data_IF_082639455913
#
_entry.id   IF_082639455913
#
_cell.length_a   1.000
_cell.length_b   1.000
_cell.length_c   1.000
_cell.angle_alpha   90.00
_cell.angle_beta   90.00
_cell.angle_gamma   90.00
#
_symmetry.space_group_name_H-M   'P 1'
#
loop_
_entity.id
_entity.type
_entity.pdbx_description
1 polymer ?
#
# COMPACT_ATOMS: atom_id res chain seq x y z
N UNK A 1 -2.13 -36.81 28.75
CA UNK A 1 -2.65 -37.22 27.47
C UNK A 1 -1.79 -36.55 26.44
N UNK A 2 -0.21 -36.56 26.32
CA UNK A 2 0.66 -35.65 26.29
C UNK A 2 1.88 -36.46 25.55
N UNK A 3 1.81 -37.81 25.25
CA UNK A 3 2.77 -38.75 25.42
C UNK A 3 2.45 -39.77 23.58
N UNK A 4 1.30 -39.70 22.83
CA UNK A 4 1.00 -40.16 22.04
C UNK A 4 1.16 -39.60 20.17
N UNK A 5 1.42 -37.63 20.50
CA UNK A 5 1.59 -36.60 19.79
C UNK A 5 2.97 -36.95 18.79
N UNK A 6 3.99 -37.36 20.16
CA UNK A 6 5.23 -37.11 19.60
C UNK A 6 5.46 -38.63 18.96
N UNK A 7 4.48 -39.34 19.04
CA UNK A 7 5.16 -41.04 18.33
C UNK A 7 4.67 -41.08 16.87
N UNK A 8 3.63 -40.36 16.74
CA UNK A 8 3.23 -40.25 15.15
C UNK A 8 4.25 -39.27 14.22
N UNK A 9 4.78 -38.48 14.60
CA UNK A 9 5.74 -37.54 13.96
C UNK A 9 7.25 -38.33 13.07
N UNK A 10 7.31 -39.91 13.93
CA UNK A 10 8.23 -40.53 13.25
C UNK A 10 7.83 -41.60 12.21
N UNK A 11 6.49 -42.10 12.66
CA UNK A 11 6.13 -43.02 11.58
C UNK A 11 6.05 -42.57 9.91
N UNK A 12 5.91 -41.26 10.13
CA UNK A 12 5.38 -40.33 8.58
C UNK A 12 6.50 -40.17 7.72
N UNK A 13 7.24 -40.38 7.37
CA UNK A 13 8.50 -40.21 6.97
C UNK A 13 8.85 -41.02 5.70
N UNK A 14 8.10 -42.38 5.74
CA UNK A 14 8.50 -43.55 4.83
C UNK A 14 7.25 -43.56 3.57
N UNK A 15 6.04 -42.79 3.69
CA UNK A 15 5.31 -42.43 2.61
C UNK A 15 5.20 -40.55 1.72
N UNK A 16 6.82 -40.71 1.49
CA UNK A 16 6.31 -40.18 0.53
C UNK A 16 5.28 -38.59 0.42
N UNK A 17 5.09 -38.34 1.63
CA UNK A 17 4.26 -37.01 1.69
C UNK A 17 5.27 -35.96 1.74
N UNK A 18 5.44 -34.49 0.79
CA UNK A 18 5.95 -33.93 1.30
C UNK A 18 5.95 -33.09 2.53
N UNK A 19 6.32 -33.06 3.60
CA UNK A 19 6.65 -32.46 4.86
C UNK A 19 7.13 -31.07 4.52
N UNK A 20 6.56 -31.02 3.82
CA UNK A 20 7.39 -29.57 3.67
C UNK A 20 6.57 -27.97 3.07
N UNK A 21 5.29 -28.48 2.31
CA UNK A 21 3.65 -27.41 1.99
C UNK A 21 3.20 -27.02 3.13
N UNK A 22 3.31 -26.82 4.12
CA UNK A 22 2.09 -26.22 5.91
C UNK A 22 3.24 -25.65 5.83
N UNK A 23 3.09 -24.14 5.84
CA UNK A 23 2.87 -22.98 5.78
C UNK A 23 2.69 -22.04 4.88
N UNK A 24 1.93 -22.13 3.75
CA UNK A 24 1.15 -21.25 3.52
C UNK A 24 -0.68 -21.06 3.94
N UNK A 25 -0.32 -20.50 5.04
CA UNK A 25 -1.78 -20.01 5.35
C UNK A 25 -2.01 -19.12 3.85
N UNK A 26 -3.18 -19.83 3.30
CA UNK A 26 -4.13 -19.15 1.88
C UNK A 26 -5.51 -18.36 2.90
N UNK A 27 -5.32 -17.51 3.86
CA UNK A 27 -6.56 -17.23 3.95
C UNK A 27 -7.00 -16.13 3.05
N UNK A 28 -8.49 -16.65 2.33
CA UNK A 28 -8.83 -16.24 1.35
C UNK A 28 -9.41 -14.69 2.56
N UNK A 29 -8.61 -13.82 2.30
CA UNK A 29 -8.23 -12.68 2.89
C UNK A 29 -7.11 -12.02 2.36
N UNK A 30 -7.61 -11.33 1.50
CA UNK A 30 -6.94 -10.40 0.85
C UNK A 30 -5.68 -9.99 1.59
N UNK A 31 -4.94 -10.18 2.37
CA UNK A 31 -3.64 -10.18 3.20
C UNK A 31 -2.93 -8.94 2.95
N UNK A 32 -3.21 -7.76 2.77
CA UNK A 32 -2.63 -6.27 2.08
C UNK A 32 -1.13 -6.54 3.07
N UNK A 33 -0.44 -6.55 2.40
CA UNK A 33 1.18 -6.54 2.92
C UNK A 33 1.80 -5.09 2.41
N UNK A 34 2.37 -4.29 2.81
CA UNK A 34 3.23 -2.99 2.68
C UNK A 34 4.64 -3.72 3.50
N UNK A 35 5.54 -3.99 2.24
CA UNK A 35 7.38 -4.01 2.45
C UNK A 35 7.32 -5.21 4.03
N UNK A 36 6.41 -5.88 3.85
CA UNK A 36 6.30 -7.43 4.53
C UNK A 36 5.48 -7.34 5.63
N UNK A 37 4.93 -6.32 6.34
CA UNK A 37 4.09 -5.93 7.56
C UNK A 37 2.41 -5.80 7.07
N UNK A 38 1.69 -6.59 7.75
CA UNK A 38 0.54 -6.73 7.13
C UNK A 38 -0.42 -5.26 7.52
N UNK A 39 -1.13 -4.93 6.58
CA UNK A 39 -2.05 -3.42 7.21
C UNK A 39 -3.80 -4.27 6.76
N UNK A 40 -4.57 -3.19 7.52
CA UNK A 40 -5.83 -3.13 7.56
C UNK A 40 -5.86 -1.60 6.07
N UNK A 41 -6.37 -2.28 4.49
CA UNK A 41 -6.84 -1.45 3.69
C UNK A 41 -7.74 -0.32 3.75
N UNK A 42 -8.46 -0.87 5.11
CA UNK A 42 -10.18 -0.05 5.43
C UNK A 42 -9.67 1.54 6.17
N UNK A 43 -8.19 1.51 6.96
CA UNK A 43 -7.77 2.24 7.73
C UNK A 43 -6.40 2.61 7.20
N UNK A 44 -5.51 2.22 6.63
CA UNK A 44 -4.12 2.02 5.77
C UNK A 44 -4.21 1.99 4.10
N UNK A 45 -2.87 3.13 3.42
CA UNK A 45 -2.77 2.55 2.36
C UNK A 45 -1.55 2.60 2.26
N UNK A 46 -0.76 1.77 1.32
CA UNK A 46 0.84 1.09 0.94
C UNK A 46 1.08 2.10 -0.41
N UNK A 47 2.12 2.55 -0.39
CA UNK A 47 2.25 3.23 -1.52
C UNK A 47 4.07 3.29 -1.53
N UNK A 48 3.70 2.34 -2.66
CA UNK A 48 5.64 1.77 -2.47
C UNK A 48 5.66 0.97 -1.72
N UNK A 49 6.97 1.16 -0.75
CA UNK A 49 6.90 0.37 0.18
C UNK A 49 6.88 1.70 1.86
N UNK A 50 6.27 2.63 1.62
CA UNK A 50 5.59 3.43 2.25
C UNK A 50 4.22 3.27 2.69
N UNK A 51 3.90 2.84 4.63
CA UNK A 51 2.69 2.06 4.59
C UNK A 51 1.94 3.60 4.95
N UNK A 52 0.87 4.04 4.92
CA UNK A 52 0.01 5.65 5.16
C UNK A 52 -1.17 5.42 6.24
N UNK A 53 -1.68 5.68 7.36
CA UNK A 53 -2.73 6.09 7.84
C UNK A 53 -3.87 6.97 6.82
N UNK A 54 -4.87 6.54 6.28
CA UNK A 54 -6.27 7.16 5.26
C UNK A 54 -6.57 8.09 6.42
N UNK A 55 -6.43 9.69 5.90
CA UNK A 55 -6.96 10.34 6.99
C UNK A 55 -8.35 10.80 7.00
N UNK A 56 -8.88 11.48 8.07
CA UNK A 56 -10.57 11.06 8.33
C UNK A 56 -10.84 12.16 7.18
N UNK A 57 -11.96 12.19 6.36
CA UNK A 57 -12.24 13.00 5.42
C UNK A 57 -11.40 13.11 3.62
N UNK A 58 -10.71 11.81 3.61
CA UNK A 58 -10.42 11.57 2.38
C UNK A 58 -10.89 10.24 1.82
N UNK A 59 -12.06 10.43 1.27
CA UNK A 59 -12.93 9.18 1.03
C UNK A 59 -12.08 8.32 -0.17
N UNK A 60 -11.31 8.94 -0.75
CA UNK A 60 -10.34 8.58 -1.83
C UNK A 60 -9.33 8.73 -1.55
N UNK A 61 -8.14 8.05 -0.88
CA UNK A 61 -6.60 8.09 -1.10
C UNK A 61 -6.27 7.29 -1.85
N UNK A 62 -5.25 8.14 -2.61
CA UNK A 62 -4.03 7.55 -3.63
C UNK A 62 -2.67 7.24 -3.70
N UNK A 63 -2.11 6.69 -4.15
CA UNK A 63 -0.49 6.65 -4.11
C UNK A 63 -0.01 7.80 -5.16
N UNK A 64 0.86 8.59 -5.17
CA UNK A 64 1.29 9.51 -5.85
C UNK A 64 2.75 9.33 -5.90
N UNK A 65 3.32 8.07 -6.81
CA UNK A 65 4.82 7.67 -6.24
C UNK A 65 4.48 6.86 -5.17
N UNK A 66 5.05 8.03 -4.18
CA UNK A 66 5.64 6.76 -2.64
C UNK A 66 5.15 8.13 -1.82
N UNK A 67 4.02 9.08 -2.23
CA UNK A 67 3.47 9.24 -1.38
C UNK A 67 1.78 9.52 -1.47
N UNK A 68 1.13 9.64 -0.15
CA UNK A 68 -0.57 9.05 -0.47
C UNK A 68 -1.25 10.66 -0.62
N UNK A 69 -2.09 10.80 -1.51
CA UNK A 69 -2.79 12.42 -1.87
C UNK A 69 -4.16 12.14 -2.26
N UNK A 70 -5.18 12.81 -1.83
CA UNK A 70 -6.36 12.85 -3.04
C UNK A 70 -6.99 13.60 -3.63
N UNK A 71 -7.53 13.08 -4.56
CA UNK A 71 -7.70 13.80 -5.83
C UNK A 71 -8.72 14.62 -5.77
N UNK A 72 -9.56 14.98 -4.81
CA UNK A 72 -10.77 16.16 -4.81
C UNK A 72 -9.93 17.60 -4.07
N UNK A 73 -8.15 16.89 -3.16
CA UNK A 73 -8.25 18.24 -2.54
C UNK A 73 -6.47 18.43 -2.91
N UNK A 74 -5.97 17.63 -4.05
CA UNK A 74 -4.65 17.80 -4.05
C UNK A 74 -4.66 17.25 -5.48
N UNK A 75 -3.00 17.60 -6.17
CA UNK A 75 -2.56 16.76 -7.84
C UNK A 75 -1.41 16.22 -7.51
N UNK A 76 -1.26 15.31 -8.07
CA UNK A 76 -0.07 14.29 -8.47
C UNK A 76 0.71 14.72 -9.53
N UNK A 77 2.01 14.93 -9.01
CA UNK A 77 2.37 15.73 -10.29
C UNK A 77 3.96 15.33 -10.45
N UNK A 78 3.73 14.44 -12.00
CA UNK A 78 4.72 13.31 -12.32
C UNK A 78 4.83 11.94 -10.85
N UNK A 79 5.54 11.21 -11.37
CA UNK A 79 4.87 9.49 -10.44
C UNK A 79 5.95 9.88 -9.43
N UNK A 80 6.86 10.33 -9.12
CA UNK A 80 7.42 10.97 -7.81
C UNK A 80 7.37 11.99 -6.90
N UNK A 81 6.54 11.65 -5.99
CA UNK A 81 5.92 12.45 -5.25
C UNK A 81 5.39 13.63 -4.41
N UNK A 82 5.59 14.45 -5.80
CA UNK A 82 4.89 16.21 -5.73
C UNK A 82 3.46 16.12 -5.36
N UNK A 83 3.06 16.48 -4.23
CA UNK A 83 1.23 16.17 -3.89
C UNK A 83 0.81 17.86 -3.79
N UNK A 84 0.96 18.38 -4.23
CA UNK A 84 0.16 19.61 -4.08
C UNK A 84 -1.42 19.70 -3.42
N UNK A 85 -1.65 21.02 -2.68
CA UNK A 85 -2.86 21.50 -2.34
C UNK A 85 -3.58 22.43 -3.05
N UNK A 86 -5.19 21.83 -3.48
CA UNK A 86 -5.43 22.47 -4.62
C UNK A 86 -6.72 23.41 -3.69
N UNK A 87 -6.50 24.30 -2.44
CA UNK A 87 -7.33 25.25 -1.86
C UNK A 87 -8.01 26.49 -2.24
N UNK A 88 -7.35 26.60 -3.67
CA UNK A 88 -6.84 28.26 -4.35
C UNK A 88 -7.71 28.15 -5.77
N UNK A 89 -7.64 27.25 -6.52
CA UNK A 89 -7.54 26.87 -8.27
C UNK A 89 -8.92 27.23 -8.54
N UNK A 90 -8.81 28.22 -9.37
CA UNK A 90 -9.86 28.67 -9.66
C UNK A 90 -10.75 27.98 -11.17
N UNK A 91 -11.95 27.78 -11.02
CA UNK A 91 -12.53 26.78 -11.98
C UNK A 91 -12.12 27.02 -13.44
N UNK A 92 -11.62 26.07 -13.67
CA UNK A 92 -10.73 26.14 -15.19
C UNK A 92 -9.33 25.99 -15.15
N UNK A 93 -8.56 25.52 -14.39
CA UNK A 93 -7.17 25.29 -14.30
C UNK A 93 -6.83 23.86 -14.31
N UNK A 94 -6.28 22.95 -15.57
CA UNK A 94 -6.43 21.58 -15.46
C UNK A 94 -5.23 21.22 -14.51
N UNK A 95 -5.09 20.05 -14.04
CA UNK A 95 -4.30 19.26 -13.25
C UNK A 95 -2.63 19.74 -13.75
N UNK A 96 -2.87 19.68 -15.19
CA UNK A 96 -1.28 19.27 -15.40
C UNK A 96 -0.95 20.76 -15.21
N UNK A 97 -1.68 21.65 -15.88
CA UNK A 97 -0.92 22.81 -15.56
C UNK A 97 -0.64 23.68 -14.33
N UNK A 98 -1.10 23.38 -13.06
CA UNK A 98 -0.43 23.56 -11.71
C UNK A 98 0.89 22.45 -11.88
N UNK A 99 1.08 21.41 -12.14
CA UNK A 99 2.16 20.73 -12.28
C UNK A 99 3.22 21.50 -13.29
N UNK A 100 2.73 21.85 -14.22
CA UNK A 100 3.73 22.65 -15.17
C UNK A 100 4.38 24.11 -14.70
N UNK A 101 3.40 24.68 -14.08
CA UNK A 101 3.62 25.68 -13.30
C UNK A 101 4.83 25.64 -11.69
N UNK A 102 4.28 24.49 -11.29
CA UNK A 102 4.99 24.66 -10.46
C UNK A 102 6.29 24.02 -10.69
N UNK A 103 6.67 23.01 -11.29
CA UNK A 103 7.93 22.64 -12.05
C UNK A 103 8.83 23.42 -12.58
N UNK A 104 8.06 24.63 -13.44
CA UNK A 104 8.85 25.93 -13.98
C UNK A 104 9.52 26.46 -12.82
N UNK A 105 8.79 26.69 -11.63
CA UNK A 105 9.58 27.42 -10.50
C UNK A 105 10.68 26.52 -9.84
N UNK A 106 10.72 25.57 -9.72
CA UNK A 106 11.53 24.47 -9.37
C UNK A 106 12.67 24.41 -10.07
N UNK A 107 12.58 24.74 -11.68
CA UNK A 107 14.18 24.74 -12.51
C UNK A 107 14.63 26.40 -12.52
N UNK A 108 14.05 27.30 -11.72
CA UNK A 108 13.78 28.73 -12.05
C UNK A 108 14.99 29.08 -11.15
N UNK A 109 14.69 28.44 -10.13
CA UNK A 109 15.51 28.19 -8.78
C UNK A 109 16.71 27.48 -8.51
#
# INVERSE_FOLDING_TARGET
>A
MATVFLSLCFLGCLLAFPCGAWFLKHTDNDSFVCDGEPYDPATHKCCDVYLYMIPVGWPKAYCCGRSLYNPASHVCCRSIEWVFHVAELEEGTSALEICRRIWQNEIAN
#
